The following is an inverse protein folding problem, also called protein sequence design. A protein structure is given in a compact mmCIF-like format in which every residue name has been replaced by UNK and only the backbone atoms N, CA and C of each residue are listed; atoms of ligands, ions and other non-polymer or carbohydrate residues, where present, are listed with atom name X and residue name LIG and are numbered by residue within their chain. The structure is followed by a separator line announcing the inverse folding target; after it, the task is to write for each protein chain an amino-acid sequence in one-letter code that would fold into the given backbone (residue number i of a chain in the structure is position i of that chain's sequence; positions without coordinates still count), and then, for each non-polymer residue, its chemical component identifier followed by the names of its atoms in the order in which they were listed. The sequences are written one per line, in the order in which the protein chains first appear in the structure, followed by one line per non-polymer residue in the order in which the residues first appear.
data_IF_195237711973
#
_entry.id   IF_195237711973
#
_cell.length_a   1.000
_cell.length_b   1.000
_cell.length_c   1.000
_cell.angle_alpha   90.00
_cell.angle_beta   90.00
_cell.angle_gamma   90.00
#
_symmetry.space_group_name_H-M   'P 1'
#
loop_
_entity.id
_entity.type
_entity.pdbx_description
1 polymer ?
#
# COMPACT_ATOMS: atom_id res chain seq x y z
N UNK A 1 25.90 32.63 -23.17
CA UNK A 1 24.23 32.53 -22.58
C UNK A 1 23.51 32.85 -22.82
N UNK A 2 22.29 32.28 -22.93
CA UNK A 2 20.91 32.67 -23.89
C UNK A 2 20.31 33.45 -23.04
N UNK A 3 20.11 34.68 -24.14
CA UNK A 3 19.10 35.44 -23.53
C UNK A 3 17.57 35.03 -23.87
N UNK A 4 16.89 35.03 -22.37
CA UNK A 4 16.18 34.35 -21.66
C UNK A 4 15.09 36.33 -22.17
N UNK A 5 14.39 35.72 -23.29
CA UNK A 5 13.49 37.17 -23.46
C UNK A 5 11.91 36.68 -22.50
N UNK A 6 11.36 37.38 -21.65
CA UNK A 6 10.51 37.49 -21.34
C UNK A 6 8.91 37.48 -22.91
N UNK A 7 8.25 36.57 -23.12
CA UNK A 7 7.31 36.19 -23.71
C UNK A 7 6.45 36.87 -23.22
N UNK A 8 5.87 37.78 -23.39
CA UNK A 8 4.88 38.77 -22.85
C UNK A 8 3.36 38.65 -23.06
N UNK A 9 3.59 37.11 -22.91
CA UNK A 9 2.14 36.56 -22.85
C UNK A 9 1.58 36.27 -21.08
N UNK A 10 1.48 37.78 -20.72
CA UNK A 10 0.88 38.22 -19.49
C UNK A 10 -0.97 37.95 -20.38
N UNK A 11 -1.53 37.15 -19.29
CA UNK A 11 -3.15 36.72 -19.29
C UNK A 11 -3.44 38.10 -19.69
N UNK A 12 -3.99 37.99 -21.01
CA UNK A 12 -4.70 39.61 -21.64
C UNK A 12 -6.42 39.10 -20.89
N UNK A 13 -6.72 39.74 -19.90
CA UNK A 13 -7.95 39.89 -19.51
C UNK A 13 -9.24 40.58 -20.84
N UNK A 14 -9.96 39.92 -21.31
CA UNK A 14 -11.15 40.15 -21.90
C UNK A 14 -12.43 40.93 -21.20
N UNK A 15 -11.80 41.86 -20.09
CA UNK A 15 -12.65 42.16 -19.58
C UNK A 15 -13.19 43.49 -20.35
N UNK A 16 -12.91 44.11 -21.27
CA UNK A 16 -13.02 45.28 -21.98
C UNK A 16 -14.71 44.77 -22.66
N UNK A 17 -15.23 43.85 -22.77
CA UNK A 17 -16.47 43.54 -23.13
C UNK A 17 -17.25 42.51 -22.95
N UNK A 18 -18.65 42.49 -22.22
CA UNK A 18 -19.07 41.61 -21.77
C UNK A 18 -19.57 40.59 -22.69
N UNK A 19 -19.79 40.76 -23.93
CA UNK A 19 -19.71 39.65 -25.04
C UNK A 19 -18.48 38.51 -24.79
N UNK A 20 -17.43 39.28 -24.91
CA UNK A 20 -16.01 38.46 -25.03
C UNK A 20 -16.06 37.54 -23.69
N UNK A 21 -16.76 37.84 -22.06
CA UNK A 21 -16.29 37.11 -21.35
C UNK A 21 -17.55 36.02 -21.07
N UNK A 22 -18.82 36.56 -21.79
CA UNK A 22 -19.81 35.56 -22.09
C UNK A 22 -19.32 34.94 -23.14
N UNK A 23 -18.68 34.70 -24.35
CA UNK A 23 -17.84 33.79 -24.94
C UNK A 23 -17.27 32.99 -24.09
N UNK A 24 -16.36 33.37 -23.17
CA UNK A 24 -15.33 32.43 -22.83
C UNK A 24 -15.72 31.66 -21.78
N UNK A 25 -16.92 32.02 -20.88
CA UNK A 25 -16.89 32.04 -19.52
C UNK A 25 -18.43 31.07 -19.51
N UNK A 26 -19.29 31.35 -20.37
CA UNK A 26 -20.82 31.54 -20.46
C UNK A 26 -21.60 32.17 -19.45
N UNK A 27 -22.99 31.49 -19.54
CA UNK A 27 -23.54 32.47 -18.35
C UNK A 27 -23.03 32.37 -17.01
N UNK A 28 -22.54 31.24 -16.14
CA UNK A 28 -22.22 30.23 -15.04
C UNK A 28 -20.51 31.30 -15.04
N UNK A 29 -21.24 33.00 -14.83
CA UNK A 29 -19.94 33.53 -14.35
C UNK A 29 -19.03 33.64 -12.58
N UNK A 30 -18.80 32.22 -12.71
CA UNK A 30 -18.02 32.10 -11.49
C UNK A 30 -16.61 32.89 -11.75
N UNK A 31 -16.23 33.44 -10.79
CA UNK A 31 -15.15 35.05 -10.72
C UNK A 31 -13.69 33.95 -11.21
N UNK A 32 -13.36 34.81 -12.72
CA UNK A 32 -11.94 34.60 -13.35
C UNK A 32 -10.57 34.25 -12.68
N UNK A 33 -10.58 32.67 -11.94
CA UNK A 33 -9.59 32.38 -11.35
C UNK A 33 -9.04 31.35 -11.92
N UNK A 34 -8.53 31.55 -13.07
CA UNK A 34 -7.49 30.96 -13.94
C UNK A 34 -6.05 30.40 -13.63
N UNK A 35 -5.95 31.54 -12.11
CA UNK A 35 -4.78 31.19 -11.81
C UNK A 35 -4.57 30.53 -10.50
N UNK A 36 -5.61 29.27 -10.13
CA UNK A 36 -5.36 28.16 -9.22
C UNK A 36 -5.42 26.97 -10.17
N UNK A 37 -4.61 26.03 -9.52
CA UNK A 37 -4.19 24.92 -10.23
C UNK A 37 -5.40 23.78 -10.00
N UNK A 38 -5.45 22.82 -10.59
CA UNK A 38 -6.71 21.73 -10.65
C UNK A 38 -7.23 21.16 -9.98
N UNK A 39 -6.03 21.31 -9.01
CA UNK A 39 -5.89 20.64 -7.26
C UNK A 39 -6.91 21.29 -6.52
N UNK A 40 -6.84 22.72 -6.76
CA UNK A 40 -7.67 23.73 -5.78
C UNK A 40 -8.97 23.37 -5.45
N UNK A 41 -10.22 23.35 -4.91
CA UNK A 41 -11.46 23.03 -4.75
C UNK A 41 -12.62 24.51 -5.06
N UNK A 42 -12.02 24.95 -6.55
CA UNK A 42 -12.64 25.97 -6.88
C UNK A 42 -13.13 25.58 -7.82
N UNK A 43 -15.02 26.77 -8.09
CA UNK A 43 -15.33 26.46 -9.24
C UNK A 43 -15.85 25.34 -9.52
N UNK A 44 -15.44 24.79 -10.94
CA UNK A 44 -16.36 23.25 -10.71
C UNK A 44 -15.96 22.00 -10.73
N UNK A 45 -14.98 22.41 -9.59
CA UNK A 45 -14.13 20.62 -9.35
C UNK A 45 -14.77 19.61 -9.06
N UNK A 46 -16.20 19.57 -8.31
CA UNK A 46 -17.06 18.56 -8.20
C UNK A 46 -17.38 17.89 -9.60
N UNK A 47 -17.83 18.37 -10.59
CA UNK A 47 -17.84 17.83 -12.28
C UNK A 47 -17.27 17.52 -12.80
N UNK A 48 -15.79 18.19 -12.93
CA UNK A 48 -14.33 17.66 -13.37
C UNK A 48 -14.46 16.32 -12.74
N UNK A 49 -14.01 16.01 -11.60
CA UNK A 49 -13.67 15.07 -10.85
C UNK A 49 -14.55 13.73 -11.23
N UNK A 50 -16.13 13.69 -10.89
CA UNK A 50 -16.72 12.92 -11.84
C UNK A 50 -17.82 13.13 -12.70
N UNK A 51 -16.61 13.53 -13.98
CA UNK A 51 -17.37 13.50 -15.24
C UNK A 51 -16.79 12.42 -16.13
N UNK A 52 -18.37 11.76 -16.02
CA UNK A 52 -18.00 10.08 -16.82
C UNK A 52 -17.56 9.99 -18.00
N UNK A 53 -17.06 11.01 -18.99
CA UNK A 53 -16.26 11.10 -19.66
C UNK A 53 -14.56 10.56 -19.25
N UNK A 54 -14.02 11.33 -18.23
CA UNK A 54 -13.11 10.55 -17.56
C UNK A 54 -12.81 9.32 -17.27
N UNK A 55 -14.26 9.16 -16.63
CA UNK A 55 -14.40 7.48 -15.66
C UNK A 55 -14.36 6.37 -16.93
N UNK A 56 -15.08 6.94 -18.09
CA UNK A 56 -15.33 5.98 -19.02
C UNK A 56 -13.81 5.87 -19.68
N UNK A 57 -12.53 6.83 -19.50
CA UNK A 57 -11.49 6.31 -20.57
C UNK A 57 -10.87 4.81 -19.98
N UNK A 58 -10.74 3.89 -20.78
CA UNK A 58 -9.98 2.78 -20.50
C UNK A 58 -8.33 2.06 -20.49
N UNK A 59 -8.09 2.26 -19.35
CA UNK A 59 -6.65 1.73 -19.47
C UNK A 59 -6.16 1.47 -20.99
N UNK A 60 -4.82 2.37 -20.97
CA UNK A 60 -4.18 1.63 -22.17
C UNK A 60 -3.79 0.28 -22.05
N UNK A 61 -3.57 -0.14 -23.54
CA UNK A 61 -3.46 -1.48 -23.61
C UNK A 61 -1.74 -1.26 -23.59
N UNK A 62 -1.37 -2.76 -22.25
CA UNK A 62 0.05 -3.15 -21.82
C UNK A 62 1.02 -2.79 -22.86
N UNK A 63 1.94 -2.24 -23.22
CA UNK A 63 2.88 -2.29 -24.17
C UNK A 63 3.51 -3.78 -24.20
N UNK A 64 3.83 -3.94 -25.29
CA UNK A 64 4.41 -4.89 -25.64
C UNK A 64 5.48 -5.41 -25.10
N UNK A 65 6.32 -4.26 -24.92
CA UNK A 65 7.69 -4.09 -25.00
C UNK A 65 8.28 -3.27 -23.33
N UNK A 66 6.99 -3.26 -22.62
CA UNK A 66 6.79 -2.63 -21.51
C UNK A 66 8.00 -3.43 -20.52
N UNK A 67 8.35 -4.57 -20.35
CA UNK A 67 9.32 -5.78 -19.73
C UNK A 67 10.58 -5.69 -19.99
N UNK A 68 10.79 -5.13 -21.43
CA UNK A 68 12.19 -4.58 -22.16
C UNK A 68 12.91 -3.68 -20.78
N UNK A 69 12.02 -2.51 -20.24
CA UNK A 69 12.72 -1.34 -19.31
C UNK A 69 12.17 -1.75 -17.84
N UNK A 70 11.81 -3.36 -17.48
CA UNK A 70 11.76 -3.59 -16.29
C UNK A 70 12.44 -4.22 -15.56
N UNK A 71 13.32 -4.02 -14.08
CA UNK A 71 14.69 -4.59 -13.79
C UNK A 71 13.61 -5.78 -12.66
N UNK A 72 14.64 -6.76 -12.80
CA UNK A 72 14.20 -8.25 -12.24
C UNK A 72 14.16 -7.80 -10.19
N UNK A 73 14.90 -6.61 -10.03
CA UNK A 73 14.65 -5.95 -8.83
C UNK A 73 13.08 -5.12 -8.54
N UNK A 74 13.04 -4.56 -9.67
CA UNK A 74 11.62 -3.88 -9.56
C UNK A 74 10.64 -4.88 -9.47
N UNK A 75 10.74 -6.01 -10.19
CA UNK A 75 9.76 -7.11 -10.05
C UNK A 75 9.25 -7.72 -9.10
N UNK A 76 10.51 -8.38 -8.74
CA UNK A 76 10.60 -9.11 -7.21
C UNK A 76 10.55 -8.19 -6.12
N UNK A 77 10.60 -7.12 -6.26
CA UNK A 77 10.36 -6.21 -4.67
C UNK A 77 9.59 -5.19 -4.78
N UNK A 78 8.31 -5.29 -5.53
CA UNK A 78 7.38 -4.22 -5.70
C UNK A 78 6.81 -4.34 -4.50
N UNK A 79 6.59 -2.92 -4.08
CA UNK A 79 5.61 -2.53 -2.80
C UNK A 79 4.02 -2.84 -2.56
N UNK A 80 3.86 -2.91 -4.15
CA UNK A 80 2.68 -2.80 -4.70
C UNK A 80 1.61 -3.83 -4.09
N UNK A 81 0.47 -3.23 -3.60
CA UNK A 81 -0.81 -4.09 -2.99
C UNK A 81 -0.58 -5.59 -3.46
N UNK A 82 0.28 -6.72 -2.90
CA UNK A 82 0.65 -7.79 -2.28
C UNK A 82 -0.74 -7.93 -1.53
N UNK A 83 -2.31 -8.74 -2.55
CA UNK A 83 -3.02 -9.28 -1.43
C UNK A 83 -2.16 -10.06 -1.22
N UNK A 84 -2.07 -10.55 0.44
CA UNK A 84 -1.20 -10.96 1.36
C UNK A 84 -2.75 -12.11 1.35
N UNK A 85 -2.19 -13.06 -0.22
CA UNK A 85 -3.38 -14.62 0.36
C UNK A 85 -3.03 -15.03 0.86
N UNK A 86 -3.43 -15.04 2.04
CA UNK A 86 -3.42 -15.62 3.56
C UNK A 86 -2.43 -16.32 3.27
N UNK A 87 -0.72 -16.56 3.73
CA UNK A 87 -0.18 -17.12 3.96
C UNK A 87 -0.47 -17.78 5.49
N UNK A 88 -0.56 -19.04 5.22
CA UNK A 88 -0.97 -19.69 6.05
C UNK A 88 0.39 -19.66 7.18
N UNK A 89 -0.37 -18.65 8.46
CA UNK A 89 0.71 -19.04 9.30
C UNK A 89 0.71 -19.73 10.18
N UNK A 90 2.20 -20.82 9.23
CA UNK A 90 2.29 -21.92 10.21
C UNK A 90 2.87 -21.30 11.14
N UNK A 91 1.95 -21.60 12.65
CA UNK A 91 2.51 -21.76 14.06
C UNK A 91 3.91 -22.20 14.12
N UNK A 92 4.89 -21.58 14.90
CA UNK A 92 6.13 -22.14 15.45
C UNK A 92 5.27 -23.48 16.03
N UNK A 93 5.34 -24.60 15.37
CA UNK A 93 4.82 -25.67 15.89
C UNK A 93 6.15 -26.04 17.07
N UNK A 94 6.03 -25.98 18.36
CA UNK A 94 7.06 -26.93 19.45
C UNK A 94 6.70 -28.19 19.62
N UNK A 95 7.34 -29.18 19.15
CA UNK A 95 7.18 -30.39 20.00
C UNK A 95 7.46 -30.56 21.66
N UNK A 96 6.34 -30.93 21.97
CA UNK A 96 5.82 -30.37 23.38
C UNK A 96 7.53 -31.36 24.03
N UNK A 97 8.21 -30.42 24.38
CA UNK A 97 9.69 -31.35 25.24
C UNK A 97 9.76 -32.02 26.25
N UNK A 98 8.60 -32.47 26.50
CA UNK A 98 8.62 -33.58 28.00
C UNK A 98 8.13 -35.13 26.84
N UNK A 99 8.84 -35.59 26.90
CA UNK A 99 8.24 -37.18 26.58
C UNK A 99 8.52 -38.17 27.81
N UNK A 100 6.99 -38.48 28.69
CA UNK A 100 7.31 -39.12 29.41
C UNK A 100 8.04 -40.04 29.85
N UNK A 101 7.92 -41.20 28.35
CA UNK A 101 8.41 -41.98 28.18
C UNK A 101 9.99 -42.30 28.43
N UNK A 102 10.73 -41.05 28.29
CA UNK A 102 12.33 -40.66 28.86
C UNK A 102 12.12 -40.62 30.32
N UNK A 103 11.13 -40.68 31.33
CA UNK A 103 11.30 -40.01 32.32
C UNK A 103 12.01 -41.60 32.86
N UNK A 104 12.91 -41.71 33.60
CA UNK A 104 13.01 -42.99 34.65
C UNK A 104 11.87 -43.38 35.93
N UNK A 105 11.60 -44.22 35.82
CA UNK A 105 10.39 -45.01 36.55
C UNK A 105 10.60 -43.79 38.09
N UNK A 106 10.16 -43.31 39.09
CA UNK A 106 10.37 -42.70 40.04
C UNK A 106 11.23 -43.86 41.27
N UNK A 107 12.42 -43.26 41.88
CA UNK A 107 13.25 -44.33 42.76
C UNK A 107 12.06 -44.96 43.74
N UNK A 108 11.92 -46.25 43.66
CA UNK A 108 11.55 -47.09 44.51
C UNK A 108 12.24 -47.42 45.00
N UNK A 109 12.42 -47.39 47.03
CA UNK A 109 13.26 -47.87 47.51
C UNK A 109 13.12 -49.28 47.66
N UNK A 110 14.57 -50.24 47.21
CA UNK A 110 14.12 -51.68 47.46
C UNK A 110 13.69 -51.92 48.49
N UNK A 111 12.76 -53.13 49.33
CA UNK A 111 12.31 -53.24 49.55
C UNK A 111 13.23 -54.15 50.39
N UNK A 112 13.45 -54.65 52.19
CA UNK A 112 14.19 -54.97 52.36
C UNK A 112 14.12 -55.88 52.30
N UNK A 113 14.68 -57.44 52.12
CA UNK A 113 14.69 -58.57 52.13
C UNK A 113 14.43 -58.63 53.84
N UNK A 114 13.90 -60.02 54.22
CA UNK A 114 13.51 -60.44 55.33
C UNK A 114 15.37 -60.88 56.11
N UNK A 115 16.33 -60.85 55.63
CA UNK A 115 17.33 -61.18 55.91
C UNK A 115 18.14 -59.65 56.15
N UNK A 116 17.92 -59.30 55.53
CA UNK A 116 18.75 -57.36 55.68
C UNK A 116 17.89 -56.87 56.92
N UNK A 117 16.70 -57.10 57.30
CA UNK A 117 16.19 -56.57 58.63
C UNK A 117 16.31 -57.55 59.59
N UNK A 118 16.96 -58.95 59.78
CA UNK A 118 17.35 -59.78 60.64
C UNK A 118 19.01 -59.63 61.20
N UNK A 119 19.07 -59.10 60.57
CA UNK A 119 20.86 -58.71 60.49
C UNK A 119 21.61 -57.56 60.55
N UNK A 120 20.73 -56.64 60.67
CA UNK A 120 20.77 -54.83 61.48
C UNK A 120 21.32 -55.07 62.25
N UNK A 121 22.55 -54.40 62.19
CA UNK A 121 23.00 -54.13 63.59
C UNK A 121 22.64 -52.84 64.56
N UNK A 122 22.40 -53.07 65.68
CA UNK A 122 21.96 -52.09 66.66
C UNK A 122 21.68 -50.73 66.68
#
# INVERSE_FOLDING_TARGET
GSLLRATGHGEVWADWSPTAKFAQFGWRCTTNESSYSHKTLMGNWNEERFNIQKVVQPKPLASQYSHCFETTYSSDFDKGKHQITRRFKREPHWFPGHQPELEPPPFKPTEQSCYMIDYRPP
#
